data_IF_751548334750
#
_entry.id   IF_751548334750
#
_cell.length_a   1.000
_cell.length_b   1.000
_cell.length_c   1.000
_cell.angle_alpha   90.00
_cell.angle_beta   90.00
_cell.angle_gamma   90.00
#
_symmetry.space_group_name_H-M   'P 1'
#
loop_
_entity.id
_entity.type
_entity.pdbx_description
1 polymer ?
#
# COMPACT_ATOMS: atom_id res chain seq x y z
N UNK A 1 9.33 1.32 -11.87
CA UNK A 1 8.82 1.23 -13.40
C UNK A 1 7.96 -0.14 -13.51
N UNK A 2 6.94 -0.39 -14.22
CA UNK A 2 5.71 -1.41 -14.30
C UNK A 2 5.69 -2.04 -15.90
N UNK A 3 5.30 -3.40 -15.65
CA UNK A 3 4.86 -3.76 -16.69
C UNK A 3 3.33 -4.18 -16.62
N UNK A 4 2.72 -3.99 -17.95
CA UNK A 4 1.13 -3.79 -17.87
C UNK A 4 0.48 -5.62 -18.76
N UNK A 5 1.01 -6.81 -18.14
CA UNK A 5 0.76 -7.83 -18.71
C UNK A 5 -0.43 -8.72 -18.25
N UNK A 6 -1.34 -7.79 -18.31
CA UNK A 6 -3.04 -9.13 -17.10
C UNK A 6 -3.53 -9.26 -19.05
N UNK A 7 -2.71 -9.42 -20.14
CA UNK A 7 -3.52 -9.80 -21.29
C UNK A 7 -2.83 -10.31 -22.07
N UNK A 8 -2.64 -10.28 -23.26
CA UNK A 8 -1.43 -10.90 -24.12
C UNK A 8 -0.71 -9.79 -24.19
N UNK A 9 1.17 -9.84 -24.30
CA UNK A 9 1.87 -8.69 -24.08
C UNK A 9 2.76 -8.73 -25.34
N UNK A 10 3.12 -7.58 -25.61
CA UNK A 10 4.18 -7.29 -26.50
C UNK A 10 5.48 -7.52 -26.31
N UNK A 11 6.59 -7.65 -27.49
CA UNK A 11 8.16 -8.10 -27.29
C UNK A 11 8.68 -6.85 -26.48
N UNK A 12 8.67 -5.58 -26.22
CA UNK A 12 8.55 -4.91 -25.62
C UNK A 12 7.84 -4.98 -23.90
N UNK A 13 7.20 -5.17 -23.82
CA UNK A 13 6.90 -5.56 -21.96
C UNK A 13 7.66 -7.22 -21.74
N UNK A 14 7.80 -8.06 -22.87
CA UNK A 14 8.72 -9.23 -22.50
C UNK A 14 10.32 -8.80 -21.94
N UNK A 15 10.96 -8.05 -23.14
CA UNK A 15 11.92 -7.49 -22.34
C UNK A 15 12.18 -6.72 -20.73
N UNK A 16 11.09 -5.76 -21.07
CA UNK A 16 10.91 -5.16 -20.05
C UNK A 16 10.72 -5.72 -18.75
N UNK A 17 9.94 -7.06 -18.26
CA UNK A 17 9.82 -8.08 -17.78
C UNK A 17 11.23 -8.60 -17.42
N UNK A 18 11.98 -9.21 -18.00
CA UNK A 18 13.07 -9.99 -18.18
C UNK A 18 14.46 -8.86 -17.61
N UNK A 19 13.92 -7.70 -18.14
CA UNK A 19 15.50 -6.69 -17.47
C UNK A 19 15.29 -6.75 -15.67
N UNK A 20 13.75 -7.02 -15.20
CA UNK A 20 13.31 -6.42 -13.71
C UNK A 20 14.47 -7.00 -12.72
N UNK A 21 15.12 -8.33 -13.22
CA UNK A 21 15.75 -8.86 -12.11
C UNK A 21 17.08 -7.92 -12.06
N UNK A 22 18.12 -7.69 -13.20
CA UNK A 22 18.84 -7.07 -13.12
C UNK A 22 18.97 -5.60 -12.81
N UNK A 23 17.64 -4.75 -13.34
CA UNK A 23 17.64 -3.65 -12.85
C UNK A 23 17.48 -3.45 -10.92
N UNK A 24 16.96 -4.17 -10.55
CA UNK A 24 16.66 -3.93 -9.41
C UNK A 24 17.68 -4.73 -8.38
N UNK A 25 18.61 -5.23 -9.06
CA UNK A 25 19.52 -5.59 -8.18
C UNK A 25 21.07 -4.91 -8.18
N UNK A 26 20.85 -3.86 -9.50
CA UNK A 26 21.61 -3.27 -9.60
C UNK A 26 21.54 -1.78 -9.25
N UNK A 27 20.52 -1.56 -8.56
CA UNK A 27 20.35 0.12 -7.87
C UNK A 27 19.46 -0.26 -6.54
N UNK A 28 19.82 0.69 -5.64
CA UNK A 28 19.19 1.07 -4.35
C UNK A 28 17.45 1.20 -4.24
N UNK A 29 17.39 2.39 -5.47
CA UNK A 29 16.52 2.94 -5.44
C UNK A 29 15.12 3.22 -6.21
N UNK A 30 15.39 1.97 -7.18
CA UNK A 30 14.67 1.45 -8.35
C UNK A 30 13.80 0.61 -7.79
N UNK A 31 12.32 0.79 -7.50
CA UNK A 31 11.48 -0.20 -7.56
C UNK A 31 10.81 -0.56 -8.99
N UNK A 32 9.99 -1.72 -9.08
CA UNK A 32 9.25 -2.43 -10.17
C UNK A 32 7.76 -2.89 -9.81
N UNK A 33 6.65 -3.01 -10.38
CA UNK A 33 5.88 -3.47 -10.41
C UNK A 33 5.18 -4.13 -11.50
N UNK A 34 4.47 -5.23 -11.64
CA UNK A 34 3.87 -6.42 -12.53
C UNK A 34 2.70 -6.42 -12.45
N UNK A 35 1.81 -6.10 -13.46
CA UNK A 35 -0.01 -6.63 -13.22
C UNK A 35 -0.54 -7.30 -13.83
N UNK A 36 -0.57 -8.50 -13.04
CA UNK A 36 -0.61 -9.82 -13.87
C UNK A 36 -2.18 -10.28 -14.49
N UNK A 37 -2.88 -9.25 -13.33
CA UNK A 37 -4.85 -9.80 -13.95
C UNK A 37 -5.53 -8.42 -13.74
N UNK A 38 -6.60 -8.57 -14.68
CA UNK A 38 -7.85 -7.59 -14.25
C UNK A 38 -9.15 -8.02 -13.77
N UNK A 39 -10.24 -7.43 -13.46
CA UNK A 39 -11.28 -8.64 -13.40
C UNK A 39 -11.75 -8.34 -14.42
N UNK A 40 -11.81 -7.58 -15.68
CA UNK A 40 -11.92 -7.02 -16.50
C UNK A 40 -11.42 -8.70 -17.91
N UNK A 41 -10.14 -8.81 -17.66
CA UNK A 41 -8.97 -9.59 -18.79
C UNK A 41 -8.90 -11.00 -18.08
N UNK A 42 -9.02 -11.12 -16.78
CA UNK A 42 -8.79 -12.25 -16.08
C UNK A 42 -7.28 -12.41 -15.40
N UNK A 43 -6.63 -13.39 -15.33
CA UNK A 43 -5.10 -13.10 -14.89
C UNK A 43 -4.47 -14.20 -16.04
N UNK A 44 -3.19 -13.52 -16.37
CA UNK A 44 -2.27 -13.63 -17.34
C UNK A 44 -1.49 -14.68 -16.86
N UNK A 45 -1.80 -15.99 -16.73
CA UNK A 45 -0.92 -17.26 -15.88
C UNK A 45 0.45 -17.67 -16.84
N UNK A 46 0.84 -16.83 -17.97
CA UNK A 46 1.92 -16.90 -18.40
C UNK A 46 2.92 -16.14 -17.59
N UNK A 47 2.06 -14.87 -17.80
CA UNK A 47 2.86 -13.63 -16.71
C UNK A 47 3.58 -13.90 -15.31
N UNK A 48 2.02 -14.29 -14.43
CA UNK A 48 2.28 -14.85 -13.10
C UNK A 48 3.42 -16.09 -13.20
N UNK A 49 3.72 -17.49 -14.07
CA UNK A 49 4.74 -17.74 -14.26
C UNK A 49 6.27 -17.07 -14.35
N UNK A 50 5.99 -16.37 -15.46
CA UNK A 50 7.13 -15.40 -15.81
C UNK A 50 7.44 -14.56 -14.14
N UNK A 51 6.21 -13.82 -13.44
CA UNK A 51 6.91 -13.70 -12.18
C UNK A 51 7.28 -14.47 -11.44
N UNK A 52 6.68 -15.43 -11.22
CA UNK A 52 7.87 -16.25 -9.99
C UNK A 52 8.89 -16.93 -10.70
N UNK A 53 9.44 -16.96 -11.79
CA UNK A 53 10.84 -16.46 -12.35
C UNK A 53 11.98 -15.45 -12.05
N UNK A 54 11.19 -14.13 -12.28
CA UNK A 54 11.88 -12.93 -11.86
C UNK A 54 11.55 -12.87 -10.60
N UNK A 55 10.97 -13.06 -9.47
CA UNK A 55 11.51 -13.13 -8.36
C UNK A 55 12.45 -13.78 -7.56
N UNK A 56 12.43 -15.23 -7.97
CA UNK A 56 14.24 -16.06 -8.10
C UNK A 56 14.75 -15.87 -8.48
N UNK A 57 14.94 -15.31 -9.47
CA UNK A 57 16.19 -14.87 -10.16
C UNK A 57 16.58 -13.55 -9.22
N UNK A 58 15.42 -12.62 -9.01
CA UNK A 58 16.07 -11.43 -8.42
C UNK A 58 16.65 -11.94 -6.82
N UNK A 59 15.89 -12.45 -6.14
CA UNK A 59 16.42 -13.29 -4.85
C UNK A 59 18.05 -13.80 -4.96
N UNK A 60 18.08 -14.67 -6.31
CA UNK A 60 19.66 -15.26 -6.71
C UNK A 60 20.63 -13.65 -6.93
N UNK A 61 20.30 -12.71 -7.45
CA UNK A 61 20.94 -11.97 -7.66
C UNK A 61 21.49 -11.16 -6.92
N UNK A 62 20.82 -10.98 -5.58
CA UNK A 62 21.21 -10.56 -4.21
C UNK A 62 21.15 -11.24 -3.39
N UNK A 63 21.38 -12.45 -3.17
CA UNK A 63 21.70 -13.44 -2.18
C UNK A 63 22.48 -13.10 -0.79
N UNK A 64 23.55 -12.44 -1.33
CA UNK A 64 24.73 -11.73 -0.58
C UNK A 64 24.09 -10.62 0.76
N UNK A 65 22.58 -10.02 -0.24
CA UNK A 65 21.93 -9.03 0.63
C UNK A 65 20.26 -8.87 0.98
N UNK A 66 20.64 -10.82 1.07
CA UNK A 66 19.00 -11.34 1.66
C UNK A 66 17.68 -11.38 0.84
N UNK A 67 18.45 -11.33 -0.07
CA UNK A 67 17.57 -11.04 -1.06
C UNK A 67 16.49 -9.97 -1.25
N UNK A 68 17.40 -8.77 -1.18
CA UNK A 68 16.87 -7.00 -1.22
C UNK A 68 16.33 -6.70 -2.22
N UNK A 69 16.37 -7.31 -3.39
CA UNK A 69 15.63 -6.83 -5.04
C UNK A 69 14.14 -7.29 -4.75
N UNK A 70 14.31 -8.37 -3.80
CA UNK A 70 12.32 -9.12 -3.80
C UNK A 70 11.87 -7.61 -2.85
N UNK A 71 12.27 -7.26 -2.16
CA UNK A 71 11.43 -6.07 -1.17
C UNK A 71 11.15 -4.69 -2.23
N UNK A 72 11.70 -5.05 -3.19
CA UNK A 72 11.26 -3.62 -4.38
C UNK A 72 10.78 -4.45 -5.32
N UNK A 73 9.76 -4.96 -5.33
CA UNK A 73 9.15 -5.95 -6.48
C UNK A 73 7.92 -6.22 -6.22
N UNK A 74 6.81 -5.57 -6.71
CA UNK A 74 5.05 -6.02 -6.57
C UNK A 74 4.40 -6.83 -7.72
N UNK A 75 3.87 -7.92 -7.17
CA UNK A 75 3.02 -8.13 -8.12
C UNK A 75 1.72 -7.53 -8.01
N UNK A 76 0.67 -6.94 -9.15
CA UNK A 76 -0.43 -6.53 -8.60
C UNK A 76 -1.56 -7.21 -9.65
N UNK A 77 -3.02 -7.49 -9.42
CA UNK A 77 -4.07 -7.34 -10.27
C UNK A 77 -5.02 -6.39 -10.03
N UNK A 78 -5.69 -6.21 -10.45
CA UNK A 78 -6.28 -4.54 -10.72
C UNK A 78 -5.93 -3.61 -10.37
N UNK A 79 -4.73 -3.34 -11.07
CA UNK A 79 -4.30 -1.88 -10.81
C UNK A 79 -4.61 -0.90 -11.52
N UNK A 80 -4.86 0.16 -10.61
CA UNK A 80 -5.84 1.20 -11.55
C UNK A 80 -4.99 2.28 -11.24
N UNK A 81 -4.92 3.48 -12.94
CA UNK A 81 -3.99 4.14 -13.25
C UNK A 81 -4.09 5.22 -12.74
N UNK A 82 -3.12 5.91 -12.33
CA UNK A 82 -2.66 7.26 -11.91
C UNK A 82 -3.35 7.50 -10.43
N UNK A 83 -3.32 5.87 -10.28
CA UNK A 83 -3.73 5.69 -7.91
C UNK A 83 -2.04 5.75 -8.12
N UNK A 84 -1.67 6.67 -7.11
CA UNK A 84 -0.43 5.81 -5.80
C UNK A 84 -1.01 5.25 -4.74
N UNK A 85 0.21 4.14 -4.94
CA UNK A 85 -0.35 3.47 -3.21
C UNK A 85 1.58 3.32 -2.66
N UNK A 86 1.79 3.24 -1.37
CA UNK A 86 3.39 3.21 -0.92
C UNK A 86 4.20 2.07 -1.81
N UNK A 87 3.87 1.60 -2.57
CA UNK A 87 4.83 0.68 -3.12
C UNK A 87 4.86 1.01 -4.39
N UNK A 88 4.15 2.24 -5.02
CA UNK A 88 4.16 2.40 -6.57
C UNK A 88 3.23 3.52 -6.81
N UNK A 89 3.17 3.81 -8.19
CA UNK A 89 2.49 4.29 -9.04
C UNK A 89 2.04 3.73 -10.46
N UNK A 90 1.08 3.86 -10.57
CA UNK A 90 0.74 4.07 -12.56
C UNK A 90 0.53 5.32 -13.19
N UNK A 91 1.62 4.98 -14.38
CA UNK A 91 1.53 6.52 -15.08
C UNK A 91 -0.23 5.75 -16.12
N UNK A 92 -1.24 6.42 -16.05
CA UNK A 92 -1.86 6.68 -16.66
C UNK A 92 -2.20 7.54 -18.04
N UNK A 93 -2.85 7.49 -18.81
CA UNK A 93 -3.12 8.62 -19.69
C UNK A 93 -4.00 10.04 -19.41
N UNK A 94 -3.44 10.41 -17.72
CA UNK A 94 -3.27 11.49 -17.37
C UNK A 94 -2.93 12.77 -18.29
N UNK A 95 -3.38 14.22 -18.20
CA UNK A 95 -2.76 15.24 -18.53
C UNK A 95 -1.61 15.74 -18.27
N UNK A 96 -1.03 15.31 -17.26
CA UNK A 96 0.31 15.34 -16.15
C UNK A 96 1.55 14.79 -16.53
N UNK A 97 2.51 15.44 -16.66
CA UNK A 97 3.58 14.54 -16.99
C UNK A 97 4.33 14.65 -15.02
N UNK A 98 3.61 15.66 -14.52
CA UNK A 98 4.42 15.14 -13.63
C UNK A 98 2.95 15.59 -12.32
N UNK A 99 3.22 14.82 -11.10
CA UNK A 99 1.77 15.15 -10.08
C UNK A 99 2.93 14.71 -8.90
N UNK A 100 2.12 15.37 -7.82
CA UNK A 100 2.80 14.70 -6.18
C UNK A 100 1.38 14.22 -5.41
N UNK A 101 1.79 12.89 -5.05
CA UNK A 101 0.90 12.61 -4.65
C UNK A 101 1.56 12.37 -2.54
N UNK A 102 0.79 12.18 -1.71
CA UNK A 102 0.99 12.12 -0.40
C UNK A 102 0.52 10.74 0.01
N UNK A 103 1.65 9.65 0.73
CA UNK A 103 1.31 8.64 1.44
C UNK A 103 1.45 9.36 2.98
N UNK A 104 0.38 8.72 4.18
CA UNK A 104 0.92 8.84 5.56
C UNK A 104 0.63 7.72 5.78
N UNK A 105 1.76 7.05 6.62
CA UNK A 105 1.95 5.57 7.23
C UNK A 105 0.71 6.14 8.52
N UNK A 106 -0.04 5.43 8.68
CA UNK A 106 -1.19 5.69 9.92
C UNK A 106 -1.15 4.80 10.67
N UNK A 107 -0.80 3.42 10.78
CA UNK A 107 -1.07 2.03 11.91
C UNK A 107 -0.35 2.80 13.06
N UNK A 108 0.55 3.35 13.50
CA UNK A 108 0.72 3.60 15.15
C UNK A 108 0.05 5.05 15.40
N UNK A 109 -0.48 5.84 14.73
CA UNK A 109 -1.22 7.22 14.92
C UNK A 109 -2.60 6.68 15.36
N UNK A 110 -3.04 5.49 14.89
CA UNK A 110 -4.49 4.42 14.83
C UNK A 110 -4.44 3.84 15.94
N UNK A 111 -3.12 3.00 16.34
CA UNK A 111 -3.43 2.47 17.69
C UNK A 111 -2.69 3.51 18.75
N UNK A 112 -2.26 4.25 18.66
CA UNK A 112 -1.96 5.37 19.95
C UNK A 112 -3.63 6.22 20.19
N UNK A 113 -4.36 5.69 19.59
CA UNK A 113 -5.70 6.78 19.56
C UNK A 113 -6.59 5.93 20.18
N UNK A 114 -6.36 4.24 20.04
CA UNK A 114 -7.00 3.14 20.41
C UNK A 114 -7.17 3.21 21.56
N UNK A 115 -5.63 2.96 22.48
CA UNK A 115 -5.42 2.89 23.69
C UNK A 115 -6.16 3.68 24.59
N UNK A 116 -6.57 5.05 24.41
CA UNK A 116 -7.07 5.70 25.21
C UNK A 116 -8.82 5.62 25.48
N UNK A 117 -9.30 4.14 24.63
CA UNK A 117 -11.00 3.75 24.10
C UNK A 117 -10.99 2.96 24.68
N UNK A 118 -9.46 2.36 25.03
CA UNK A 118 -9.90 0.08 24.71
C UNK A 118 -10.65 0.06 26.42
N UNK A 119 -11.42 -0.96 25.73
CA UNK A 119 -12.98 -1.69 25.91
C UNK A 119 -13.82 -0.54 26.11
N UNK A 120 -14.06 0.40 25.11
CA UNK A 120 -14.81 0.91 25.39
C UNK A 120 -16.03 0.77 24.26
N UNK A 121 -17.36 0.76 23.90
CA UNK A 121 -17.96 0.10 22.38
C UNK A 121 -17.96 0.21 21.39
N UNK A 122 -18.02 -0.43 20.60
CA UNK A 122 -17.61 -0.66 19.00
C UNK A 122 -18.39 0.94 18.27
N UNK A 123 -19.17 1.41 19.04
CA UNK A 123 -19.71 2.95 18.44
C UNK A 123 -18.02 3.85 18.60
N UNK A 124 -17.51 4.03 19.80
CA UNK A 124 -16.59 4.42 20.35
C UNK A 124 -15.47 4.26 19.60
N UNK A 125 -15.47 3.02 18.85
CA UNK A 125 -13.83 2.46 18.73
C UNK A 125 -13.81 2.93 17.38
N UNK A 126 -14.73 2.70 16.69
CA UNK A 126 -14.73 3.51 14.95
C UNK A 126 -15.28 4.76 15.04
N UNK A 127 -15.46 5.59 16.02
CA UNK A 127 -15.87 6.87 15.97
C UNK A 127 -14.27 7.59 15.79
N UNK A 128 -13.71 6.81 17.27
CA UNK A 128 -12.02 7.31 17.01
C UNK A 128 -11.33 7.07 16.01
N UNK A 129 -11.91 6.04 15.08
CA UNK A 129 -10.68 5.73 14.55
C UNK A 129 -10.89 6.24 12.92
N UNK A 130 -12.29 7.00 12.89
CA UNK A 130 -12.68 7.59 11.59
C UNK A 130 -12.22 9.32 12.07
N UNK A 131 -12.05 9.55 13.47
CA UNK A 131 -11.97 11.21 13.42
C UNK A 131 -10.66 11.09 13.54
N UNK A 132 -9.23 9.93 13.65
CA UNK A 132 -8.03 9.74 13.28
C UNK A 132 -7.61 9.73 12.12
N UNK A 133 -8.77 9.30 11.04
CA UNK A 133 -8.30 9.12 9.83
C UNK A 133 -8.64 10.66 9.28
N UNK A 134 -9.42 11.05 9.28
CA UNK A 134 -9.85 12.48 9.20
C UNK A 134 -8.45 13.49 9.39
N UNK A 135 -8.18 13.47 10.69
CA UNK A 135 -6.63 13.90 11.03
C UNK A 135 -5.74 13.83 10.20
N UNK A 136 -5.24 12.20 10.09
CA UNK A 136 -4.15 11.84 9.44
C UNK A 136 -4.20 12.62 7.68
N UNK A 137 -5.03 12.79 7.60
CA UNK A 137 -5.45 12.96 5.99
C UNK A 137 -5.81 14.83 5.92
N UNK A 138 -6.57 15.34 6.57
CA UNK A 138 -6.00 16.80 6.26
C UNK A 138 -4.89 17.40 6.30
N UNK A 139 -3.82 16.67 7.73
CA UNK A 139 -2.33 16.80 7.63
C UNK A 139 -2.23 16.68 6.38
N UNK A 140 -1.74 15.43 5.72
CA UNK A 140 -1.46 14.93 4.15
C UNK A 140 -1.97 15.83 3.34
N UNK A 141 -2.97 16.43 3.32
CA UNK A 141 -3.49 17.45 2.29
C UNK A 141 -2.24 18.66 2.47
N UNK A 142 -2.48 19.07 3.65
CA UNK A 142 -1.80 20.33 3.43
C UNK A 142 -0.03 20.27 3.05
N UNK A 143 0.37 19.10 3.29
CA UNK A 143 1.99 18.96 3.14
C UNK A 143 1.72 18.95 1.74
N UNK A 144 0.77 18.18 1.30
CA UNK A 144 0.47 18.39 -0.32
C UNK A 144 0.61 19.41 -0.84
N UNK A 145 -0.26 20.31 -0.86
CA UNK A 145 -0.36 21.47 -0.96
C UNK A 145 0.42 22.44 -0.92
N UNK A 146 1.20 22.56 0.16
CA UNK A 146 2.73 23.34 0.36
C UNK A 146 3.69 22.31 -0.47
N UNK A 147 3.68 21.35 -0.55
CA UNK A 147 4.65 20.54 -1.63
C UNK A 147 3.87 21.11 -2.58
N UNK A 148 3.36 21.46 -3.27
CA UNK A 148 3.12 21.31 -4.90
C UNK A 148 2.47 22.86 -5.07
N UNK A 149 3.13 23.95 -4.07
CA UNK A 149 3.19 25.44 -4.68
C UNK A 149 4.69 25.47 -4.38
N UNK A 150 5.49 24.98 -3.45
CA UNK A 150 7.00 25.36 -3.71
C UNK A 150 7.23 24.62 -4.93
N UNK A 151 6.82 23.61 -5.36
CA UNK A 151 7.93 22.64 -6.49
C UNK A 151 6.79 23.21 -7.55
N UNK A 152 5.80 23.95 -7.78
CA UNK A 152 5.35 24.39 -8.84
C UNK A 152 4.73 22.90 -10.02
N UNK A 153 4.16 22.07 -9.47
CA UNK A 153 3.78 20.40 -9.81
C UNK A 153 2.43 20.21 -9.18
N UNK A 154 1.50 20.14 -10.03
CA UNK A 154 0.08 19.74 -9.38
C UNK A 154 -0.07 18.49 -8.25
N UNK A 155 -0.85 19.12 -7.49
CA UNK A 155 -1.31 17.71 -6.16
C UNK A 155 -2.03 16.84 -6.57
N UNK A 156 -2.21 15.53 -6.80
CA UNK A 156 -3.04 14.64 -7.07
C UNK A 156 -3.65 14.02 -5.91
N UNK A 157 -3.53 13.29 -5.11
CA UNK A 157 -4.05 12.53 -3.87
C UNK A 157 -3.14 12.37 -2.43
N UNK A 158 -4.11 12.89 -1.66
CA UNK A 158 -3.61 12.00 -0.39
C UNK A 158 -3.72 10.14 -0.42
N UNK A 159 -2.58 9.38 -0.27
CA UNK A 159 -2.73 8.06 0.07
C UNK A 159 -3.19 7.94 2.06
N UNK A 160 -4.25 7.85 2.69
CA UNK A 160 -4.52 7.42 3.48
C UNK A 160 -4.27 5.21 4.31
N UNK A 161 -3.77 4.68 3.54
CA UNK A 161 -3.99 3.39 3.81
C UNK A 161 -2.87 3.08 4.86
N UNK A 162 -3.43 2.31 5.42
CA UNK A 162 -2.66 1.71 6.54
C UNK A 162 -1.84 0.86 6.33
N UNK A 163 -0.61 0.80 5.74
CA UNK A 163 0.39 0.03 5.78
C UNK A 163 1.45 0.44 6.87
N UNK A 164 1.83 -0.94 7.42
CA UNK A 164 2.59 -1.23 8.12
C UNK A 164 4.09 -0.51 7.97
N UNK A 165 4.77 -1.17 8.64
CA UNK A 165 6.29 -0.99 8.52
C UNK A 165 6.67 -2.05 9.86
N UNK A 166 8.23 -3.10 9.74
CA UNK A 166 8.77 -3.98 10.96
C UNK A 166 8.83 -2.66 12.22
N UNK A 167 8.81 -1.47 11.97
CA UNK A 167 9.48 -0.81 12.94
C UNK A 167 8.06 -1.14 14.68
N UNK A 168 8.49 -1.32 15.15
CA UNK A 168 7.72 -1.15 16.83
C UNK A 168 6.92 0.02 17.16
N UNK A 169 5.87 -0.50 17.20
CA UNK A 169 4.55 0.74 17.22
C UNK A 169 3.99 1.04 15.70
N UNK A 170 4.40 0.09 14.78
CA UNK A 170 3.86 1.04 13.50
C UNK A 170 3.09 -0.37 12.46
N UNK A 171 1.72 -1.58 13.57
CA UNK A 171 1.91 -2.14 13.35
C UNK A 171 -0.20 -2.25 13.02
N UNK A 172 -0.55 -2.81 12.29
CA UNK A 172 -1.83 -2.82 11.71
C UNK A 172 -2.39 -4.14 13.00
N UNK A 173 -2.21 -4.92 13.08
CA UNK A 173 -2.24 -6.03 14.05
C UNK A 173 -2.59 -5.72 15.08
N UNK A 174 -1.73 -4.56 15.76
CA UNK A 174 -1.43 -4.08 16.99
C UNK A 174 -2.94 -3.34 17.08
N UNK A 175 -3.73 -2.92 15.83
CA UNK A 175 -5.02 -2.10 15.67
C UNK A 175 -6.09 -2.82 16.22
N UNK A 176 -6.10 -3.90 15.68
CA UNK A 176 -6.98 -5.05 15.28
C UNK A 176 -6.97 -5.76 16.64
N UNK A 177 -5.42 -5.63 17.75
CA UNK A 177 -6.02 -6.04 19.16
C UNK A 177 -6.31 -5.20 19.83
N UNK A 178 -5.77 -3.91 19.63
CA UNK A 178 -6.47 -3.06 20.65
C UNK A 178 -7.81 -2.44 20.40
N UNK A 179 -8.58 -2.73 19.35
CA UNK A 179 -10.07 -3.00 19.12
C UNK A 179 -10.70 -4.03 19.70
N UNK A 180 -10.15 -4.87 20.48
CA UNK A 180 -10.35 -5.93 21.33
C UNK A 180 -10.23 -7.21 21.47
N UNK A 181 -9.79 -7.83 20.21
CA UNK A 181 -9.12 -9.04 19.84
C UNK A 181 -7.99 -9.43 20.85
N UNK A 182 -7.49 -10.32 21.00
CA UNK A 182 -6.20 -11.21 21.85
C UNK A 182 -5.63 -11.43 21.14
N UNK A 183 -5.25 -12.15 20.17
CA UNK A 183 -4.23 -11.87 19.06
C UNK A 183 -5.15 -11.35 17.10
N UNK A 184 -3.89 -10.89 17.01
CA UNK A 184 -4.27 -10.89 15.07
C UNK A 184 -4.43 -12.31 14.40
N UNK A 185 -4.95 -12.47 13.68
CA UNK A 185 -5.44 -14.06 12.94
C UNK A 185 -6.81 -14.74 14.14
N UNK A 186 -7.04 -14.04 14.98
CA UNK A 186 -8.12 -14.78 16.19
C UNK A 186 -9.66 -14.80 15.56
N UNK A 187 -10.48 -15.38 16.52
CA UNK A 187 -11.84 -15.11 15.77
C UNK A 187 -12.06 -13.42 16.02
N UNK A 188 -12.74 -13.00 15.00
CA UNK A 188 -13.40 -11.46 14.99
C UNK A 188 -12.28 -10.98 14.37
N UNK A 189 -11.16 -11.51 14.01
CA UNK A 189 -10.53 -10.43 12.91
C UNK A 189 -10.56 -9.72 11.36
N UNK A 190 -11.43 -10.77 10.61
CA UNK A 190 -11.85 -10.54 9.62
C UNK A 190 -12.81 -9.29 10.27
N UNK A 191 -14.09 -9.19 10.93
CA UNK A 191 -14.36 -8.22 11.10
C UNK A 191 -13.84 -7.33 11.64
N UNK A 192 -13.06 -7.27 12.34
CA UNK A 192 -12.25 -6.17 13.33
C UNK A 192 -11.87 -4.93 11.93
N UNK A 193 -11.21 -5.89 11.18
CA UNK A 193 -10.40 -5.84 9.59
C UNK A 193 -11.71 -4.86 9.10
N UNK A 194 -12.63 -5.18 8.83
CA UNK A 194 -13.95 -4.69 8.21
C UNK A 194 -14.19 -3.01 8.69
N UNK A 195 -14.41 -3.29 10.10
CA UNK A 195 -14.74 -2.10 10.87
C UNK A 195 -13.53 -1.21 10.91
N UNK A 196 -12.66 -1.19 10.89
CA UNK A 196 -10.93 -0.43 10.59
C UNK A 196 -11.27 -0.20 9.46
N UNK A 197 -11.61 -0.57 8.25
CA UNK A 197 -11.19 -0.27 6.52
C UNK A 197 -12.57 0.75 6.82
N UNK A 198 -13.84 0.49 6.82
CA UNK A 198 -14.88 1.46 6.72
C UNK A 198 -15.00 2.59 7.87
N UNK A 199 -14.23 2.88 8.87
CA UNK A 199 -14.01 3.88 9.67
C UNK A 199 -12.70 4.87 9.18
N UNK A 200 -11.89 4.05 8.32
CA UNK A 200 -10.48 5.07 7.98
C UNK A 200 -11.93 5.44 6.36
N UNK A 201 -12.02 4.61 5.62
CA UNK A 201 -12.57 5.41 4.38
C UNK A 201 -13.39 6.54 4.50
N UNK A 202 -14.52 6.68 5.64
CA UNK A 202 -14.98 7.36 5.90
C UNK A 202 -14.37 8.52 6.59
N UNK A 203 -13.67 8.33 7.45
CA UNK A 203 -12.80 9.36 7.53
C UNK A 203 -11.97 10.43 6.89
N UNK A 204 -11.53 9.54 5.61
CA UNK A 204 -10.58 10.04 4.83
C UNK A 204 -11.82 10.93 3.73
N UNK A 205 -12.34 10.12 3.63
CA UNK A 205 -13.69 11.11 2.63
C UNK A 205 -14.25 12.18 2.99
N UNK A 206 -14.80 12.11 4.12
CA UNK A 206 -14.96 13.33 4.90
C UNK A 206 -14.07 14.31 5.01
N UNK A 207 -12.53 14.55 5.22
CA UNK A 207 -11.48 15.12 5.13
C UNK A 207 -11.03 15.93 3.87
N UNK A 208 -11.33 15.31 2.63
CA UNK A 208 -10.77 15.86 1.61
C UNK A 208 -11.62 14.85 0.10
N UNK A 209 -11.45 16.05 -0.91
CA UNK A 209 -11.95 15.35 -2.25
C UNK A 209 -11.09 14.63 -2.62
N UNK A 210 -9.70 14.46 -2.10
CA UNK A 210 -8.47 14.52 -3.29
C UNK A 210 -7.93 13.30 -2.12
N UNK A 211 -8.94 12.06 -1.76
CA UNK A 211 -8.18 10.84 -1.47
C UNK A 211 -8.63 9.51 -2.49
N UNK A 212 -7.48 8.88 -2.38
CA UNK A 212 -7.07 7.43 -3.36
C UNK A 212 -6.12 6.68 -2.63
N UNK A 213 -5.38 6.24 -3.30
CA UNK A 213 -4.90 4.44 -3.12
C UNK A 213 -5.47 3.78 -2.79
N UNK A 214 -5.03 2.68 -2.09
CA UNK A 214 -5.38 1.25 -1.68
C UNK A 214 -6.76 1.60 -0.66
N UNK A 215 -6.68 2.38 0.25
CA UNK A 215 -7.59 3.26 1.34
C UNK A 215 -7.92 2.13 2.37
N UNK A 216 -6.91 1.36 2.63
CA UNK A 216 -7.28 0.18 3.58
C UNK A 216 -6.26 0.05 4.25
N UNK A 217 -6.37 -1.17 5.45
CA UNK A 217 -5.32 -1.84 5.74
C UNK A 217 -4.63 -2.53 5.06
N UNK A 218 -2.99 -3.00 4.99
CA UNK A 218 -2.17 -3.86 4.61
C UNK A 218 -2.19 -4.95 5.88
N UNK A 219 -2.06 -6.16 4.96
CA UNK A 219 -2.10 -7.78 6.00
C UNK A 219 -0.45 -8.40 5.45
N UNK A 220 0.28 -7.23 5.84
CA UNK A 220 1.84 -8.15 5.19
C UNK A 220 2.34 -9.16 6.44
N UNK A 221 2.46 -10.12 5.90
CA UNK A 221 2.88 -11.47 7.26
C UNK A 221 4.34 -11.44 7.28
N UNK A 222 4.89 -10.02 6.46
CA UNK A 222 6.62 -9.92 6.73
C UNK A 222 7.17 -8.73 7.35
N UNK A 223 6.25 -7.65 6.89
CA UNK A 223 6.66 -6.12 7.08
C UNK A 223 5.68 -5.34 8.34
N UNK A 224 5.00 -6.48 9.17
CA UNK A 224 4.13 -5.99 10.27
C UNK A 224 4.58 -6.73 11.65
N UNK A 225 5.12 -5.92 12.64
CA UNK A 225 5.57 -6.87 13.75
C UNK A 225 5.15 -7.74 14.28
N UNK A 226 3.51 -7.55 14.11
CA UNK A 226 2.40 -8.02 15.23
C UNK A 226 2.02 -9.43 14.33
N UNK A 227 1.84 -9.22 12.84
CA UNK A 227 1.68 -10.35 12.13
C UNK A 227 2.98 -11.09 11.70
N UNK A 228 3.82 -10.93 12.16
CA UNK A 228 5.29 -11.58 12.50
C UNK A 228 5.48 -12.40 13.76
N UNK A 229 4.20 -11.60 14.48
CA UNK A 229 4.26 -12.36 15.82
C UNK A 229 2.87 -13.37 16.07
N UNK A 230 1.79 -13.12 15.43
CA UNK A 230 0.81 -13.96 15.43
C UNK A 230 1.10 -15.45 14.70
#
# INVERSE_FOLDING_TARGET
>A
YTALVHKDYTNGERILIESIPEALAATDLVCSSVNVGSTRAGINMDAVKQMGQIVKRAAELTADTQGFACAKLVGFCNAVEDNPFMAGAFLGEGEGECVINVGVSGPGVVKCALEKVKGEDFGVVAETIKKTAFKITRMGQLVAQEASKRLNVPFGIVDLSLAPTPAVGDSVAYILEEMGLEMCGTHGTTAALALLNDAVKKGGIMASGYVGGLSGAFIPVSEDAGMIAA
#
